data_IF_335576145981
#
_entry.id   IF_335576145981
#
_cell.length_a   1.000
_cell.length_b   1.000
_cell.length_c   1.000
_cell.angle_alpha   90.00
_cell.angle_beta   90.00
_cell.angle_gamma   90.00
#
_symmetry.space_group_name_H-M   'P 1'
#
loop_
_entity.id
_entity.type
_entity.pdbx_description
1 polymer ?
#
# COMPACT_ATOMS: atom_id res chain seq x y z
N UNK A 1 -12.71 5.44 -1.90
CA UNK A 1 -13.82 4.90 -2.38
C UNK A 1 -13.47 4.25 -3.45
N UNK A 2 -14.62 3.39 -4.16
CA UNK A 2 -13.89 2.81 -5.36
C UNK A 2 -12.75 2.52 -6.64
N UNK A 3 -11.89 1.56 -5.50
CA UNK A 3 -10.77 0.97 -5.60
C UNK A 3 -10.82 -0.19 -6.23
N UNK A 4 -9.90 -0.47 -7.37
CA UNK A 4 -10.25 -2.35 -7.89
C UNK A 4 -8.78 -2.55 -7.06
N UNK A 5 -8.99 -3.74 -6.58
CA UNK A 5 -8.32 -4.86 -6.48
C UNK A 5 -7.71 -5.92 -7.49
N UNK A 6 -6.70 -5.75 -8.01
CA UNK A 6 -6.34 -6.79 -9.44
C UNK A 6 -5.70 -8.07 -8.91
N UNK A 7 -6.67 -9.24 -8.40
CA UNK A 7 -6.61 -10.66 -7.66
C UNK A 7 -6.64 -11.39 -9.48
N UNK A 8 -5.57 -12.55 -8.98
CA UNK A 8 -5.42 -13.53 -10.00
C UNK A 8 -6.68 -14.46 -10.26
N UNK A 9 -7.85 -13.57 -9.81
CA UNK A 9 -9.23 -14.40 -10.07
C UNK A 9 -9.71 -13.43 -10.65
N UNK A 10 -9.19 -12.29 -10.90
CA UNK A 10 -9.98 -11.28 -11.56
C UNK A 10 -10.00 -9.76 -10.67
N UNK A 11 -10.82 -9.14 -11.33
CA UNK A 11 -10.27 -7.13 -10.73
C UNK A 11 -11.92 -7.15 -9.37
N UNK A 12 -11.57 -6.94 -8.47
CA UNK A 12 -12.39 -6.94 -7.73
C UNK A 12 -12.49 -5.54 -6.68
N UNK A 13 -13.55 -4.91 -7.16
CA UNK A 13 -14.01 -3.05 -6.35
C UNK A 13 -14.03 -3.20 -5.34
N UNK A 14 -13.56 -2.15 -5.11
CA UNK A 14 -13.82 -1.98 -3.18
C UNK A 14 -13.36 -0.52 -2.48
N UNK A 15 -13.22 -0.39 -1.23
CA UNK A 15 -12.36 0.66 -1.19
C UNK A 15 -11.19 0.06 0.12
N UNK A 16 -10.46 0.93 0.06
CA UNK A 16 -8.68 0.58 0.65
C UNK A 16 -8.53 1.93 1.52
N UNK A 17 -8.61 1.01 2.85
CA UNK A 17 -8.24 2.13 4.05
C UNK A 17 -7.22 2.13 4.81
N UNK A 18 -6.43 2.86 4.87
CA UNK A 18 -5.30 3.15 5.33
C UNK A 18 -4.76 3.90 7.33
N UNK A 19 -4.45 2.90 8.05
CA UNK A 19 -4.15 3.93 8.99
C UNK A 19 -2.66 3.73 9.35
N UNK A 20 -2.50 4.42 10.69
CA UNK A 20 -0.83 4.23 10.85
C UNK A 20 -0.26 3.22 10.82
N UNK A 21 -0.62 2.38 10.81
CA UNK A 21 -0.04 0.60 10.62
C UNK A 21 -0.39 -0.38 9.89
N UNK A 22 -1.44 -0.63 9.21
CA UNK A 22 -2.04 -0.98 8.67
C UNK A 22 -2.78 -0.45 7.41
N UNK A 23 -2.41 -1.29 5.82
CA UNK A 23 -3.54 -1.34 4.89
C UNK A 23 -4.68 -2.24 4.91
N UNK A 24 -5.94 -1.97 4.94
CA UNK A 24 -7.00 -3.23 4.31
C UNK A 24 -8.23 -2.56 3.29
N UNK A 25 -7.89 -3.71 2.71
CA UNK A 25 -8.74 -3.84 1.74
C UNK A 25 -10.03 -4.40 1.63
N UNK A 26 -11.67 -3.58 1.54
CA UNK A 26 -12.41 -4.12 1.72
C UNK A 26 -13.39 -4.40 0.23
N UNK A 27 -12.97 -5.39 -0.05
CA UNK A 27 -14.29 -5.52 -1.47
C UNK A 27 -15.35 -5.48 -1.35
N UNK A 28 -16.44 -5.64 -2.37
CA UNK A 28 -17.74 -4.96 -2.71
C UNK A 28 -18.46 -6.17 -2.31
N UNK A 29 -18.24 -6.96 -2.59
CA UNK A 29 -18.61 -8.48 -2.56
C UNK A 29 -18.15 -9.38 -1.79
N UNK A 30 -17.28 -8.69 0.21
CA UNK A 30 -17.72 -9.80 1.06
C UNK A 30 -16.31 -10.40 1.26
N UNK A 31 -16.51 -10.91 -0.08
CA UNK A 31 -15.33 -12.27 -0.01
C UNK A 31 -14.26 -12.31 0.23
N UNK A 32 -13.72 -10.76 -0.81
CA UNK A 32 -12.12 -10.18 -0.59
C UNK A 32 -11.75 -9.12 0.78
N UNK A 33 -11.47 -9.74 1.48
CA UNK A 33 -10.67 -8.69 2.01
C UNK A 33 -9.68 -8.98 2.94
N UNK A 34 -8.77 -8.39 3.32
CA UNK A 34 -7.30 -8.65 3.73
C UNK A 34 -6.85 -6.91 4.58
N UNK A 35 -5.71 -7.47 5.60
CA UNK A 35 -4.96 -6.85 6.03
C UNK A 35 -4.00 -6.91 5.97
N UNK A 36 -3.17 -5.95 5.70
CA UNK A 36 -1.33 -6.29 5.65
C UNK A 36 -1.05 -4.94 6.38
N UNK A 37 0.11 -5.15 7.26
CA UNK A 37 0.88 -4.56 7.91
C UNK A 37 1.73 -3.61 7.30
N UNK A 38 1.70 -2.16 7.20
CA UNK A 38 2.67 -0.86 6.62
C UNK A 38 3.86 -1.73 6.39
N UNK A 39 4.28 -2.01 7.48
CA UNK A 39 5.97 -2.28 7.59
C UNK A 39 5.80 -3.47 6.93
N UNK A 40 5.52 -4.58 6.37
CA UNK A 40 5.54 -5.72 4.86
C UNK A 40 5.63 -4.92 3.69
N UNK A 41 5.28 -3.60 3.50
CA UNK A 41 5.66 -2.96 1.93
C UNK A 41 6.95 -2.39 2.24
N UNK A 42 7.74 -3.54 1.12
CA UNK A 42 9.14 -2.81 0.62
C UNK A 42 8.91 -1.63 0.01
N UNK A 43 7.82 -1.41 -1.08
CA UNK A 43 8.22 -0.37 -2.07
C UNK A 43 6.76 0.01 -2.62
N UNK A 44 6.70 1.28 -3.35
CA UNK A 44 5.21 1.74 -3.49
C UNK A 44 5.38 2.73 -5.00
N UNK A 45 4.68 2.16 -5.82
CA UNK A 45 5.48 2.15 -7.64
C UNK A 45 3.71 2.85 -8.00
N UNK A 46 3.83 3.35 -9.05
CA UNK A 46 2.90 4.05 -10.23
C UNK A 46 2.76 2.95 -11.20
N UNK A 47 2.50 1.93 -11.13
CA UNK A 47 2.28 1.30 -12.45
C UNK A 47 1.19 1.17 -13.39
N UNK A 48 1.92 1.24 -14.42
CA UNK A 48 0.82 1.21 -15.58
C UNK A 48 0.51 -0.44 -16.06
N UNK A 49 0.25 -0.62 -17.32
CA UNK A 49 0.25 -1.70 -17.59
C UNK A 49 1.33 -2.78 -17.42
N UNK A 50 1.09 -3.99 -16.24
CA UNK A 50 1.85 -4.56 -16.10
C UNK A 50 1.19 -6.02 -16.05
N UNK A 51 1.47 -7.46 -16.09
CA UNK A 51 0.40 -8.63 -15.96
C UNK A 51 1.22 -9.35 -14.90
N UNK A 52 1.58 -8.52 -13.86
CA UNK A 52 2.50 -9.26 -12.72
C UNK A 52 1.50 -9.30 -11.13
N UNK A 53 1.32 -10.34 -10.93
CA UNK A 53 0.46 -10.32 -9.61
C UNK A 53 0.59 -10.77 -8.14
N UNK A 54 2.64 -10.85 -8.68
CA UNK A 54 3.24 -11.21 -7.11
C UNK A 54 3.23 -10.07 -6.34
N UNK A 55 2.49 -8.68 -6.86
CA UNK A 55 1.98 -7.72 -5.96
C UNK A 55 1.06 -7.85 -5.92
N UNK A 56 0.83 -6.38 -4.41
CA UNK A 56 -0.63 -5.77 -4.34
C UNK A 56 -0.33 -5.05 -5.38
N UNK A 57 -2.04 -4.74 -6.15
CA UNK A 57 -1.83 -4.03 -7.12
C UNK A 57 -3.54 -3.48 -6.90
N UNK A 58 -3.49 -2.19 -6.88
CA UNK A 58 -4.55 -1.56 -6.92
C UNK A 58 -5.04 -0.19 -8.43
N UNK A 59 -6.30 -0.17 -8.35
CA UNK A 59 -6.34 0.38 -9.84
C UNK A 59 -7.45 1.34 -9.42
N UNK A 60 -7.32 3.00 -9.67
CA UNK A 60 -8.25 3.41 -9.17
C UNK A 60 -8.99 4.64 -10.51
N UNK A 61 -9.50 4.62 -10.84
CA UNK A 61 -10.63 5.53 -12.10
C UNK A 61 -10.15 6.42 -11.69
N UNK A 62 -9.96 7.10 -13.31
CA UNK A 62 -9.13 8.68 -13.36
C UNK A 62 -10.02 9.31 -12.81
N UNK A 63 -11.63 9.53 -12.80
CA UNK A 63 -13.08 10.00 -12.02
C UNK A 63 -12.78 10.45 -10.64
N UNK A 64 -12.55 9.35 -10.01
CA UNK A 64 -12.48 9.56 -8.62
C UNK A 64 -11.38 9.96 -7.93
N UNK A 65 -10.39 10.69 -8.80
CA UNK A 65 -8.92 11.01 -8.04
C UNK A 65 -8.20 10.36 -6.75
N UNK A 66 -8.69 9.26 -6.30
CA UNK A 66 -7.95 8.57 -5.18
C UNK A 66 -6.74 7.59 -5.35
N UNK A 67 -6.03 8.25 -6.94
CA UNK A 67 -5.06 7.42 -6.86
C UNK A 67 -3.61 8.65 -6.22
N UNK A 68 -4.15 9.82 -6.57
CA UNK A 68 -2.95 10.41 -5.29
C UNK A 68 -3.45 10.45 -4.24
N UNK A 69 -4.41 10.67 -3.51
CA UNK A 69 -4.45 10.64 -1.92
C UNK A 69 -3.97 8.89 -1.20
N UNK A 70 -4.61 7.96 -2.07
CA UNK A 70 -3.87 6.82 -1.35
C UNK A 70 -2.52 6.57 -1.87
N UNK A 71 -1.51 6.51 -2.81
CA UNK A 71 0.03 6.35 -2.86
C UNK A 71 0.43 7.71 -2.07
N UNK A 72 -0.23 9.04 -1.48
CA UNK A 72 0.54 9.89 -0.77
C UNK A 72 -0.04 9.22 0.45
N UNK A 73 -0.60 8.63 0.85
CA UNK A 73 -0.74 8.34 2.32
C UNK A 73 0.10 7.03 2.36
N UNK A 74 -0.23 5.72 1.43
CA UNK A 74 1.20 4.57 1.63
C UNK A 74 2.87 5.53 1.69
N UNK A 75 2.99 6.07 1.05
CA UNK A 75 4.42 6.59 1.50
C UNK A 75 5.01 6.62 2.35
N UNK A 76 3.23 8.07 2.72
CA UNK A 76 3.54 8.53 4.17
C UNK A 76 3.92 7.41 5.10
N UNK A 77 2.84 6.13 5.30
CA UNK A 77 2.78 6.07 6.85
C UNK A 77 3.52 4.47 6.56
N UNK A 78 3.70 3.86 5.37
CA UNK A 78 4.58 3.14 5.10
C UNK A 78 6.00 2.81 5.21
N UNK A 79 7.01 4.14 5.20
CA UNK A 79 8.05 4.82 5.20
C UNK A 79 7.94 5.85 6.75
N UNK A 80 7.70 5.17 7.68
CA UNK A 80 7.68 6.71 8.94
C UNK A 80 8.90 6.96 8.73
N UNK A 81 10.10 6.02 8.85
CA UNK A 81 11.87 6.73 9.47
C UNK A 81 12.05 7.88 8.26
N UNK A 82 11.33 7.58 6.65
CA UNK A 82 12.02 7.69 5.42
C UNK A 82 10.90 9.71 5.69
N UNK A 83 9.69 9.62 6.70
CA UNK A 83 8.97 10.53 6.60
C UNK A 83 9.18 11.57 7.99
N UNK A 84 10.31 11.08 8.82
CA UNK A 84 10.47 11.60 10.17
C UNK A 84 9.29 11.74 10.78
N UNK A 85 8.33 10.36 10.65
CA UNK A 85 7.22 10.07 11.46
C UNK A 85 7.33 9.02 12.80
N UNK A 86 7.53 9.66 14.18
CA UNK A 86 7.60 9.17 15.11
C UNK A 86 6.57 7.36 14.92
N UNK A 87 7.45 6.48 15.08
CA UNK A 87 6.67 4.67 15.29
C UNK A 87 6.43 5.13 17.00
N UNK A 88 4.87 5.11 16.57
CA UNK A 88 4.22 4.73 18.45
C UNK A 88 4.35 3.17 18.65
N UNK A 89 5.78 3.05 19.66
CA UNK A 89 5.45 1.61 19.96
C UNK A 89 6.04 -0.12 19.59
N UNK A 90 6.33 0.29 18.21
CA UNK A 90 7.06 -0.62 17.36
C UNK A 90 8.96 -0.20 17.20
N UNK A 91 9.64 -1.12 18.30
CA UNK A 91 11.34 -1.02 18.06
C UNK A 91 11.57 -1.08 16.34
N UNK A 92 12.52 -0.61 16.06
CA UNK A 92 12.81 -0.43 14.73
C UNK A 92 13.27 -1.60 13.53
N UNK A 93 12.39 -1.94 12.87
CA UNK A 93 12.23 -3.07 12.36
C UNK A 93 13.99 -2.75 11.08
N UNK A 94 14.69 -3.23 11.76
CA UNK A 94 16.06 -2.80 10.42
C UNK A 94 15.44 -2.48 8.96
N UNK A 95 15.30 -1.39 8.10
CA UNK A 95 14.98 -2.01 6.96
C UNK A 95 15.84 -2.42 6.32
N UNK A 96 15.67 -3.73 5.54
CA UNK A 96 16.24 -4.72 4.82
C UNK A 96 16.64 -4.12 3.79
N UNK A 97 17.81 -3.31 3.40
CA UNK A 97 18.15 -2.88 2.31
C UNK A 97 18.29 -1.08 2.50
N UNK A 98 18.96 -0.82 3.49
CA UNK A 98 20.00 0.56 3.19
C UNK A 98 21.30 0.35 3.43
N UNK A 99 22.46 0.40 2.65
CA UNK A 99 23.61 -0.50 3.01
C UNK A 99 23.55 1.42 3.45
N UNK A 100 24.49 1.70 4.15
CA UNK A 100 25.65 2.94 4.51
C UNK A 100 26.80 2.89 3.62
N UNK A 101 26.56 3.31 2.78
CA UNK A 101 28.43 3.57 2.13
C UNK A 101 28.61 4.74 2.71
N UNK A 102 29.38 4.50 3.52
CA UNK A 102 30.73 6.31 4.12
C UNK A 102 31.93 5.44 3.11
N UNK A 103 32.43 6.21 2.37
CA UNK A 103 33.57 7.46 2.59
C UNK A 103 32.77 8.64 1.93
#
# INVERSE_FOLDING_TARGET
KNIGYLSPIGKITGRVIITRYRLRFEGSDEVCQFDVPLGCISKVEKVGHSTDMRHLRFTCQPATHSRRPLFDALLRYAFPVTNKLVLDGQRPVCPMGMAMGGV
#
